data_IF_820491847047
#
_entry.id   IF_820491847047
#
_cell.length_a   1.000
_cell.length_b   1.000
_cell.length_c   1.000
_cell.angle_alpha   90.00
_cell.angle_beta   90.00
_cell.angle_gamma   90.00
#
_symmetry.space_group_name_H-M   'P 1'
#
loop_
_entity.id
_entity.type
_entity.pdbx_description
1 polymer ?
#
# COMPACT_ATOMS: atom_id res chain seq x y z
N UNK A 1 -46.65 33.27 -29.13
CA UNK A 1 -47.26 31.82 -29.52
C UNK A 1 -46.59 30.85 -29.33
N UNK A 2 -46.43 30.90 -28.16
CA UNK A 2 -47.33 29.31 -27.64
C UNK A 2 -46.27 27.83 -27.53
N UNK A 3 -45.47 27.81 -26.94
CA UNK A 3 -44.25 26.57 -26.85
C UNK A 3 -45.18 25.21 -26.91
N UNK A 4 -45.37 24.41 -27.78
CA UNK A 4 -45.64 23.48 -27.64
C UNK A 4 -46.06 22.71 -26.80
N UNK A 5 -46.85 21.31 -25.51
CA UNK A 5 -46.30 20.84 -24.65
C UNK A 5 -45.16 19.81 -24.99
N UNK A 6 -44.44 19.70 -24.28
CA UNK A 6 -43.49 18.47 -24.55
C UNK A 6 -44.57 17.46 -24.09
N UNK A 7 -44.56 16.16 -24.60
CA UNK A 7 -44.73 15.11 -24.63
C UNK A 7 -44.54 14.61 -23.85
N UNK A 8 -44.34 13.87 -22.53
CA UNK A 8 -43.58 12.67 -21.51
C UNK A 8 -43.20 11.43 -22.77
N UNK A 9 -41.94 11.20 -22.32
CA UNK A 9 -41.10 10.37 -22.92
C UNK A 9 -41.55 9.04 -22.96
N UNK A 10 -41.82 8.38 -24.00
CA UNK A 10 -43.17 7.09 -24.10
C UNK A 10 -42.28 6.46 -23.11
N UNK A 11 -43.41 5.71 -22.25
CA UNK A 11 -43.50 4.52 -20.93
C UNK A 11 -42.93 3.49 -21.42
N UNK A 12 -43.09 2.77 -23.30
CA UNK A 12 -42.50 1.89 -23.45
C UNK A 12 -41.11 1.80 -23.87
N UNK A 13 -40.76 2.85 -24.69
CA UNK A 13 -39.49 3.70 -24.58
C UNK A 13 -38.29 3.58 -23.21
N UNK A 14 -39.29 3.60 -22.65
CA UNK A 14 -38.24 3.78 -20.96
C UNK A 14 -37.94 2.24 -20.56
N UNK A 15 -39.23 1.72 -20.74
CA UNK A 15 -39.22 -0.09 -20.37
C UNK A 15 -38.73 -0.84 -20.94
N UNK A 16 -38.53 -0.44 -22.45
CA UNK A 16 -37.51 -1.29 -22.92
C UNK A 16 -35.76 -0.53 -22.66
N UNK A 17 -35.42 0.12 -22.93
CA UNK A 17 -34.08 0.69 -22.35
C UNK A 17 -33.92 0.41 -20.79
N UNK A 18 -34.47 0.20 -19.88
CA UNK A 18 -34.91 -0.44 -18.31
C UNK A 18 -34.74 -2.10 -18.81
N UNK A 19 -35.05 -2.81 -19.54
CA UNK A 19 -35.25 -4.04 -19.96
C UNK A 19 -33.59 -4.58 -20.68
N UNK A 20 -33.27 -3.88 -21.31
CA UNK A 20 -31.98 -3.72 -22.48
C UNK A 20 -30.89 -3.36 -20.82
N UNK A 21 -30.77 -2.22 -20.51
CA UNK A 21 -30.28 -2.26 -19.31
C UNK A 21 -30.03 -3.53 -18.12
N UNK A 22 -30.93 -3.84 -17.69
CA UNK A 22 -31.15 -5.41 -17.19
C UNK A 22 -30.66 -6.48 -17.50
N UNK A 23 -30.95 -6.61 -18.75
CA UNK A 23 -30.42 -7.90 -19.46
C UNK A 23 -28.58 -7.63 -19.87
N UNK A 24 -28.62 -6.29 -20.24
CA UNK A 24 -26.90 -5.82 -20.07
C UNK A 24 -25.96 -6.15 -19.11
N UNK A 25 -26.79 -5.92 -17.83
CA UNK A 25 -26.07 -5.84 -16.26
C UNK A 25 -26.12 -7.39 -15.82
N UNK A 26 -27.04 -8.31 -16.48
CA UNK A 26 -26.90 -9.70 -16.27
C UNK A 26 -26.22 -10.37 -17.21
N UNK A 27 -25.86 -10.21 -18.01
CA UNK A 27 -24.68 -10.75 -18.97
C UNK A 27 -23.83 -10.11 -18.77
N UNK A 28 -23.20 -9.02 -17.96
CA UNK A 28 -21.95 -8.75 -17.01
C UNK A 28 -21.55 -9.74 -15.99
N UNK A 29 -20.53 -10.47 -16.36
CA UNK A 29 -19.97 -11.35 -15.43
C UNK A 29 -19.46 -10.45 -14.39
N UNK A 30 -19.36 -9.69 -13.28
CA UNK A 30 -18.84 -9.30 -12.06
C UNK A 30 -18.22 -10.42 -11.77
N UNK A 31 -16.46 -10.65 -12.33
CA UNK A 31 -15.73 -11.26 -11.60
C UNK A 31 -15.73 -10.48 -10.21
N UNK A 32 -15.66 -11.03 -9.59
CA UNK A 32 -15.92 -10.80 -7.90
C UNK A 32 -14.22 -10.69 -7.67
N UNK A 33 -13.69 -11.04 -8.21
CA UNK A 33 -11.96 -11.56 -8.03
C UNK A 33 -11.21 -10.19 -9.00
N UNK A 34 -11.31 -8.69 -8.24
CA UNK A 34 -10.50 -7.98 -9.33
C UNK A 34 -9.18 -8.54 -9.02
N UNK A 35 -8.43 -8.68 -9.78
CA UNK A 35 -7.24 -9.07 -10.29
C UNK A 35 -5.85 -8.13 -9.66
N UNK A 36 -5.22 -8.91 -8.99
CA UNK A 36 -3.92 -8.15 -7.91
C UNK A 36 -3.62 -7.40 -9.04
N UNK A 37 -3.50 -6.03 -8.79
CA UNK A 37 -2.87 -4.67 -9.70
C UNK A 37 -1.61 -5.24 -10.13
N UNK A 38 -0.44 -4.89 -11.27
CA UNK A 38 0.84 -5.04 -10.58
C UNK A 38 1.89 -4.20 -10.57
N UNK A 39 1.30 -2.71 -9.70
CA UNK A 39 1.96 -2.01 -8.82
C UNK A 39 1.60 -2.83 -7.49
N UNK A 40 0.44 -3.40 -6.95
CA UNK A 40 0.61 -4.36 -5.67
C UNK A 40 1.80 -5.74 -5.67
N UNK A 41 1.62 -6.18 -6.61
CA UNK A 41 2.52 -7.84 -6.72
C UNK A 41 3.89 -6.66 -6.95
N UNK A 42 3.98 -5.74 -7.14
CA UNK A 42 5.98 -5.19 -7.65
C UNK A 42 5.62 -4.51 -6.15
N UNK A 43 4.78 -4.00 -5.18
CA UNK A 43 5.25 -3.56 -3.34
C UNK A 43 5.64 -4.57 -2.98
N UNK A 44 4.51 -6.08 -2.83
CA UNK A 44 4.90 -7.33 -2.58
C UNK A 44 6.46 -7.60 -2.65
N UNK A 45 7.15 -7.95 -3.78
CA UNK A 45 8.28 -8.48 -4.08
C UNK A 45 9.07 -7.43 -3.73
N UNK A 46 8.96 -6.29 -3.86
CA UNK A 46 10.24 -5.30 -2.98
C UNK A 46 10.00 -5.45 -1.62
N UNK A 47 9.09 -5.42 -0.85
CA UNK A 47 8.71 -5.96 0.17
C UNK A 47 9.54 -6.37 1.05
N UNK A 48 9.33 -8.17 -0.32
CA UNK A 48 10.31 -9.90 0.22
C UNK A 48 11.74 -9.28 0.04
N UNK A 49 11.70 -8.53 -0.70
CA UNK A 49 13.25 -8.70 -1.45
C UNK A 49 14.09 -7.83 -0.19
N UNK A 50 13.26 -6.76 0.49
CA UNK A 50 14.15 -6.45 1.42
C UNK A 50 13.95 -7.03 2.64
N UNK A 51 12.92 -7.74 2.98
CA UNK A 51 13.30 -8.79 4.23
C UNK A 51 13.81 -9.73 3.77
N UNK A 52 14.73 -10.26 2.50
CA UNK A 52 15.11 -11.19 2.28
C UNK A 52 16.67 -10.65 2.69
N UNK A 53 16.73 -9.74 2.12
CA UNK A 53 17.99 -8.87 2.23
C UNK A 53 18.60 -8.71 3.63
N UNK A 54 17.47 -8.09 4.97
CA UNK A 54 17.99 -8.17 6.04
C UNK A 54 17.60 -9.30 6.46
N UNK A 55 17.25 -10.35 6.59
CA UNK A 55 17.20 -11.90 7.18
C UNK A 55 18.57 -12.34 6.87
N UNK A 56 19.25 -12.51 5.64
CA UNK A 56 20.26 -13.29 5.62
C UNK A 56 21.65 -12.56 5.56
N UNK A 57 21.25 -11.22 5.05
CA UNK A 57 22.84 -10.21 5.76
C UNK A 57 22.71 -9.85 6.87
N UNK A 58 21.87 -9.76 7.83
CA UNK A 58 21.95 -8.73 9.10
C UNK A 58 21.57 -10.05 9.56
N UNK A 59 20.33 -10.43 10.05
CA UNK A 59 20.43 -11.87 10.86
C UNK A 59 20.91 -13.17 10.98
N UNK A 60 21.23 -13.18 9.63
CA UNK A 60 22.14 -14.93 9.24
C UNK A 60 21.07 -16.10 9.46
N UNK A 61 19.50 -15.34 9.41
CA UNK A 61 18.66 -16.50 9.44
C UNK A 61 17.47 -16.85 7.86
N UNK A 62 17.00 -17.52 8.11
CA UNK A 62 16.30 -18.20 6.49
C UNK A 62 14.99 -16.95 6.54
N UNK A 63 15.00 -16.58 5.53
CA UNK A 63 13.67 -15.55 5.79
C UNK A 63 12.35 -16.53 5.48
N UNK A 64 12.23 -17.31 4.84
CA UNK A 64 11.24 -18.39 4.83
C UNK A 64 10.85 -18.69 6.08
N UNK A 65 11.85 -19.60 6.75
CA UNK A 65 11.78 -19.99 8.21
C UNK A 65 11.10 -19.16 9.35
N UNK A 66 11.43 -17.85 9.20
CA UNK A 66 11.51 -17.42 9.93
C UNK A 66 9.45 -17.24 9.95
N UNK A 67 8.96 -17.06 8.84
CA UNK A 67 7.53 -16.82 8.38
C UNK A 67 7.00 -18.30 8.42
N UNK A 68 7.14 -19.27 8.40
CA UNK A 68 6.96 -20.13 8.76
C UNK A 68 6.99 -20.79 10.52
N UNK A 69 7.51 -20.52 11.36
CA UNK A 69 7.60 -20.02 12.81
C UNK A 69 6.26 -19.02 13.54
N UNK A 70 5.92 -17.87 12.36
CA UNK A 70 4.87 -17.10 13.12
C UNK A 70 3.10 -18.08 13.19
N UNK A 71 3.15 -19.10 12.51
CA UNK A 71 2.26 -20.14 12.16
C UNK A 71 2.70 -21.49 12.99
N UNK A 72 3.86 -21.00 13.86
CA UNK A 72 3.66 -22.11 14.94
C UNK A 72 3.54 -21.76 15.95
N UNK A 73 3.34 -23.17 17.34
CA UNK A 73 3.09 -22.33 18.67
C UNK A 73 4.26 -21.59 19.51
N UNK A 74 4.36 -21.18 20.45
CA UNK A 74 5.39 -20.22 21.27
C UNK A 74 6.07 -22.07 21.47
N UNK A 75 7.63 -21.50 21.52
CA UNK A 75 8.54 -20.31 21.71
C UNK A 75 9.00 -19.80 20.21
N UNK A 76 8.78 -20.29 19.54
CA UNK A 76 8.80 -19.95 17.74
C UNK A 76 8.49 -18.80 17.19
N UNK A 77 6.75 -18.67 17.57
CA UNK A 77 6.40 -17.77 17.59
C UNK A 77 6.54 -16.60 17.66
N UNK A 78 7.21 -16.36 18.90
CA UNK A 78 7.58 -15.16 19.41
C UNK A 78 9.08 -14.80 18.71
N UNK A 79 9.93 -15.72 18.91
CA UNK A 79 11.15 -15.56 18.23
C UNK A 79 10.97 -14.84 16.96
N UNK A 80 10.18 -15.47 16.05
CA UNK A 80 9.70 -15.03 14.82
C UNK A 80 9.13 -13.74 15.03
N UNK A 81 8.21 -13.17 15.48
CA UNK A 81 7.59 -11.83 15.84
C UNK A 81 8.86 -11.26 16.41
N UNK A 82 9.82 -11.41 16.89
CA UNK A 82 10.69 -10.55 17.21
C UNK A 82 11.58 -10.40 16.17
N UNK A 83 11.89 -11.35 15.31
CA UNK A 83 12.94 -10.90 14.21
C UNK A 83 11.96 -9.86 13.20
N UNK A 84 10.32 -10.48 13.07
CA UNK A 84 9.81 -9.01 12.59
C UNK A 84 9.99 -7.71 12.91
N UNK A 85 9.66 -7.42 14.00
CA UNK A 85 9.82 -6.31 15.06
C UNK A 85 11.38 -5.18 13.94
N UNK A 86 12.46 -6.70 14.45
CA UNK A 86 13.28 -5.93 14.17
C UNK A 86 13.22 -5.63 12.95
N UNK A 87 13.34 -6.35 11.98
CA UNK A 87 13.23 -5.94 10.57
C UNK A 87 12.45 -4.40 10.41
N UNK A 88 11.52 -4.25 11.17
CA UNK A 88 10.47 -3.27 10.78
C UNK A 88 11.12 -1.89 11.28
N UNK A 89 11.90 -1.74 12.42
CA UNK A 89 12.80 -1.00 12.78
C UNK A 89 13.52 -0.67 11.72
N UNK A 90 14.32 -1.45 11.74
CA UNK A 90 15.35 -1.35 10.48
C UNK A 90 15.22 -1.01 9.19
N UNK A 91 14.14 -1.12 8.35
CA UNK A 91 13.40 -0.44 7.42
C UNK A 91 12.99 0.92 7.74
N UNK A 92 12.83 1.45 9.25
CA UNK A 92 12.87 2.87 9.26
C UNK A 92 14.25 3.79 9.54
N UNK A 93 15.16 2.87 10.31
CA UNK A 93 16.60 3.80 10.26
C UNK A 93 17.00 3.96 9.15
N UNK A 94 17.31 2.25 7.92
CA UNK A 94 17.88 2.83 6.77
C UNK A 94 16.76 3.45 6.45
N UNK A 95 16.04 4.06 6.07
CA UNK A 95 15.05 5.08 5.32
C UNK A 95 15.82 7.05 5.28
N UNK A 96 16.78 6.66 6.27
CA UNK A 96 17.29 7.81 6.38
C UNK A 96 18.36 8.38 5.24
N UNK A 97 17.70 9.76 5.10
CA UNK A 97 17.95 10.61 3.35
C UNK A 97 18.60 12.03 3.70
N UNK A 98 19.51 12.42 2.84
CA UNK A 98 19.80 13.86 3.31
C UNK A 98 19.09 14.66 2.19
N UNK A 99 18.48 15.60 2.61
CA UNK A 99 17.56 17.00 2.64
C UNK A 99 18.21 18.17 2.49
N UNK A 100 17.96 18.36 1.31
CA UNK A 100 18.62 19.96 1.31
C UNK A 100 17.55 21.29 2.11
N UNK A 101 18.15 22.36 2.93
CA UNK A 101 17.47 23.03 3.79
C UNK A 101 17.56 23.96 3.55
N UNK A 102 16.66 25.46 3.44
CA UNK A 102 17.10 26.43 3.74
C UNK A 102 17.96 27.65 4.57
N UNK A 103 18.07 26.60 5.60
CA UNK A 103 19.04 27.20 6.51
C UNK A 103 20.57 27.21 6.45
N UNK A 104 21.42 27.48 7.31
CA UNK A 104 22.60 27.97 7.10
C UNK A 104 23.52 26.37 7.08
N UNK A 105 22.60 25.44 7.46
CA UNK A 105 23.30 23.88 7.26
C UNK A 105 23.64 23.47 6.10
N UNK A 106 22.27 23.94 5.13
CA UNK A 106 21.99 23.39 3.48
C UNK A 106 21.98 21.84 3.63
N UNK A 107 22.03 21.21 4.17
CA UNK A 107 21.15 20.06 4.27
C UNK A 107 21.27 19.36 5.68
N UNK A 108 20.11 18.62 6.14
CA UNK A 108 19.67 17.90 6.75
C UNK A 108 19.46 15.74 7.11
N UNK A 109 19.85 15.45 8.15
CA UNK A 109 19.31 13.89 7.48
C UNK A 109 17.81 14.36 8.13
N UNK A 110 17.18 13.01 7.66
CA UNK A 110 15.47 13.09 7.54
C UNK A 110 15.23 11.64 7.51
N UNK A 111 14.47 11.00 8.57
CA UNK A 111 13.84 9.76 7.95
C UNK A 111 12.73 10.26 6.52
N UNK A 112 12.54 9.33 5.60
CA UNK A 112 11.46 9.23 4.82
C UNK A 112 10.24 8.05 4.72
N UNK A 113 10.70 7.60 5.45
CA UNK A 113 9.89 6.57 6.36
C UNK A 113 9.10 7.41 7.66
N UNK A 114 8.12 8.31 7.48
CA UNK A 114 7.47 9.03 8.31
C UNK A 114 6.04 9.19 8.82
N UNK A 115 5.61 7.92 8.18
CA UNK A 115 3.94 7.59 8.57
C UNK A 115 4.44 6.26 8.83
N UNK A 116 2.92 5.86 10.08
CA UNK A 116 2.84 4.51 10.33
C UNK A 116 2.27 3.97 9.30
N UNK A 117 1.43 3.98 8.19
CA UNK A 117 0.94 3.57 7.03
C UNK A 117 1.61 3.14 6.22
N UNK A 118 3.28 3.99 6.31
CA UNK A 118 3.59 3.59 5.28
C UNK A 118 4.32 2.27 5.94
N UNK A 119 4.83 1.80 7.44
CA UNK A 119 4.67 0.64 7.33
C UNK A 119 4.21 -0.25 7.93
N UNK A 120 2.88 0.01 8.48
CA UNK A 120 1.86 -0.78 8.02
C UNK A 120 1.79 -1.17 6.99
N UNK A 121 1.77 -0.60 5.68
CA UNK A 121 1.62 -1.38 4.61
C UNK A 121 2.53 -1.88 3.83
N UNK A 122 3.63 -1.62 4.06
CA UNK A 122 5.22 -2.56 3.89
C UNK A 122 4.69 -3.95 4.59
N UNK A 123 4.96 -3.98 6.01
CA UNK A 123 4.09 -4.93 6.32
C UNK A 123 3.20 -6.18 6.11
N UNK A 124 2.15 -5.26 5.61
CA UNK A 124 1.01 -6.18 4.76
C UNK A 124 1.36 -6.35 3.32
N UNK A 125 2.46 -5.72 3.02
CA UNK A 125 3.15 -6.19 1.37
C UNK A 125 3.73 -7.55 1.88
N UNK A 126 4.73 -7.47 2.88
CA UNK A 126 5.73 -8.74 3.24
C UNK A 126 4.61 -10.03 3.49
N UNK A 127 3.35 -10.01 4.40
CA UNK A 127 2.70 -10.69 4.24
C UNK A 127 1.65 -11.06 3.46
N UNK A 128 1.58 -10.20 2.66
CA UNK A 128 0.85 -10.84 1.35
C UNK A 128 1.45 -11.74 0.56
N UNK A 129 2.61 -11.33 0.26
CA UNK A 129 3.82 -12.41 -0.88
C UNK A 129 4.07 -12.86 0.14
N UNK A 130 4.14 -13.57 1.31
CA UNK A 130 4.54 -14.35 2.36
C UNK A 130 3.41 -15.38 2.36
N UNK A 131 2.48 -15.33 2.20
CA UNK A 131 0.95 -16.14 2.02
C UNK A 131 1.22 -17.01 0.49
N UNK A 132 1.48 -15.80 -0.41
CA UNK A 132 0.89 -16.76 -1.80
C UNK A 132 2.27 -17.60 -1.90
N UNK A 133 3.49 -17.09 -1.46
CA UNK A 133 4.44 -17.97 -2.02
C UNK A 133 5.23 -18.68 -1.33
N UNK A 134 5.09 -18.20 0.59
CA UNK A 134 5.94 -19.18 1.45
C UNK A 134 4.74 -20.52 1.42
N UNK A 135 3.59 -19.38 2.64
CA UNK A 135 2.28 -20.31 2.87
C UNK A 135 1.93 -21.11 2.19
N UNK A 136 1.38 -20.28 1.08
CA UNK A 136 0.69 -21.50 0.19
C UNK A 136 1.35 -22.52 -0.69
N UNK A 137 2.42 -22.62 -0.93
CA UNK A 137 3.87 -24.06 -0.97
C UNK A 137 3.64 -25.08 -0.07
N UNK A 138 3.80 -24.63 1.59
CA UNK A 138 3.41 -24.80 2.50
C UNK A 138 1.75 -26.22 2.60
N UNK A 139 0.90 -25.71 2.67
CA UNK A 139 -0.04 -26.28 2.47
C UNK A 139 -0.37 -26.78 1.65
N UNK A 140 0.45 -27.15 0.40
CA UNK A 140 0.57 -28.11 -0.61
C UNK A 140 1.39 -29.42 -0.35
N UNK A 141 2.22 -28.56 0.30
CA UNK A 141 3.45 -29.71 0.76
C UNK A 141 2.67 -30.96 2.07
N UNK A 142 2.17 -30.03 3.14
CA UNK A 142 1.23 -30.68 4.28
C UNK A 142 -0.38 -29.82 3.72
N UNK A 143 -0.98 -30.60 3.55
CA UNK A 143 -2.69 -31.08 3.03
C UNK A 143 -3.38 -30.84 4.68
N UNK A 144 -2.91 -31.61 5.01
CA UNK A 144 -3.92 -32.39 6.52
C UNK A 144 -3.35 -31.13 7.48
N UNK A 145 -2.35 -30.11 7.85
CA UNK A 145 -2.29 -29.40 8.65
C UNK A 145 -2.72 -27.88 7.96
N UNK A 146 -2.78 -27.59 6.77
CA UNK A 146 -3.46 -26.82 6.22
C UNK A 146 -3.97 -24.97 6.75
N UNK A 147 -4.51 -25.52 7.79
CA UNK A 147 -5.24 -24.24 8.33
C UNK A 147 -3.86 -24.13 10.10
N UNK A 148 -2.93 -24.82 9.96
CA UNK A 148 -2.07 -24.47 10.60
C UNK A 148 -0.71 -23.34 9.88
N UNK A 149 -1.08 -23.42 8.66
CA UNK A 149 -0.02 -22.88 7.32
C UNK A 149 -0.78 -21.30 7.07
N UNK A 150 -1.46 -20.28 7.88
CA UNK A 150 -2.43 -19.86 7.13
C UNK A 150 -2.18 -18.71 8.43
N UNK A 151 -1.75 -17.19 7.67
CA UNK A 151 -1.51 -16.07 8.62
C UNK A 151 -2.60 -15.22 8.40
N UNK A 152 -3.90 -16.03 9.36
CA UNK A 152 -4.87 -15.16 9.32
C UNK A 152 -4.50 -13.29 9.45
N UNK A 153 -5.14 -13.12 8.11
CA UNK A 153 -5.67 -11.58 7.80
C UNK A 153 -6.98 -11.68 8.59
N UNK A 154 -7.80 -12.45 8.82
CA UNK A 154 -8.91 -13.08 9.21
C UNK A 154 -9.14 -14.50 8.83
N UNK A 155 -9.34 -14.82 9.98
CA UNK A 155 -10.09 -16.28 10.20
C UNK A 155 -10.50 -16.82 11.76
N UNK A 156 -11.77 -17.01 11.99
CA UNK A 156 -12.62 -17.50 12.61
C UNK A 156 -12.12 -17.60 14.50
N UNK A 157 -12.02 -16.36 14.72
CA UNK A 157 -11.91 -15.41 16.16
C UNK A 157 -12.24 -13.91 15.86
N UNK A 158 -12.60 -13.50 17.00
CA UNK A 158 -12.90 -12.31 17.14
C UNK A 158 -12.03 -11.74 16.77
N UNK A 159 -12.68 -10.60 15.69
CA UNK A 159 -11.42 -9.41 15.13
C UNK A 159 -10.00 -9.63 15.45
N UNK A 160 -9.18 -9.40 15.28
CA UNK A 160 -7.79 -9.08 15.82
C UNK A 160 -7.15 -10.08 16.46
N UNK A 161 -6.76 -10.75 16.25
CA UNK A 161 -6.30 -12.51 16.99
C UNK A 161 -4.98 -12.76 16.12
N UNK A 162 -3.91 -12.76 16.24
CA UNK A 162 -2.97 -13.51 15.76
C UNK A 162 -1.38 -12.99 15.50
N UNK A 163 -0.65 -13.44 14.96
CA UNK A 163 1.06 -12.50 14.61
C UNK A 163 0.64 -11.98 14.10
N UNK A 164 0.10 -11.63 12.95
CA UNK A 164 -0.05 -10.63 12.15
C UNK A 164 -0.54 -9.57 12.53
N UNK A 165 -1.45 -9.48 13.18
CA UNK A 165 -2.32 -8.77 14.05
C UNK A 165 -1.16 -8.13 15.17
N UNK A 166 -0.94 -8.81 16.28
CA UNK A 166 0.02 -8.01 16.92
C UNK A 166 1.35 -7.00 16.71
N UNK A 167 2.05 -7.65 15.49
CA UNK A 167 3.03 -6.83 15.06
C UNK A 167 2.07 -5.36 14.61
N UNK A 168 1.04 -5.45 13.72
CA UNK A 168 0.54 -4.47 13.35
C UNK A 168 -0.32 -3.13 14.48
N UNK A 169 -0.84 -3.76 15.73
CA UNK A 169 -0.74 -3.45 16.73
C UNK A 169 0.51 -2.92 17.69
N UNK A 170 1.47 -3.39 17.58
CA UNK A 170 2.87 -2.72 17.79
C UNK A 170 3.29 -2.29 16.90
N UNK A 171 3.20 -2.15 16.02
CA UNK A 171 3.39 -0.94 14.78
C UNK A 171 2.57 0.47 15.14
N UNK A 172 1.48 0.35 15.58
CA UNK A 172 0.72 1.92 15.59
C UNK A 172 0.65 2.21 16.95
N UNK A 173 1.02 1.46 17.88
CA UNK A 173 1.10 2.07 19.79
C UNK A 173 2.30 2.15 19.88
N UNK A 174 3.53 1.33 19.70
CA UNK A 174 5.04 1.37 19.91
C UNK A 174 5.72 2.07 18.93
N UNK A 175 5.73 1.89 17.95
CA UNK A 175 6.72 1.89 17.10
C UNK A 175 6.50 3.41 16.43
N UNK A 176 5.20 3.87 16.33
CA UNK A 176 4.79 4.81 16.24
C UNK A 176 5.29 5.82 17.18
N UNK A 177 4.98 5.88 18.28
CA UNK A 177 5.89 6.45 19.48
C UNK A 177 7.24 6.35 19.69
N UNK A 178 7.91 5.30 19.08
CA UNK A 178 9.19 5.54 19.40
C UNK A 178 10.41 6.26 18.29
N UNK A 179 9.76 5.92 16.74
CA UNK A 179 9.96 6.97 15.82
C UNK A 179 9.25 8.57 15.32
N UNK A 180 8.62 8.86 16.78
CA UNK A 180 7.60 10.18 16.28
C UNK A 180 6.46 9.85 14.73
N UNK A 181 6.38 8.21 14.81
CA UNK A 181 5.61 8.90 13.24
C UNK A 181 4.53 9.45 12.98
N UNK A 182 4.20 9.61 11.88
CA UNK A 182 2.70 10.67 11.89
C UNK A 182 1.78 9.50 11.58
N UNK A 183 0.84 9.04 12.33
CA UNK A 183 -0.69 8.69 12.23
C UNK A 183 -2.15 9.22 11.84
N UNK A 184 -1.70 10.32 11.84
CA UNK A 184 -2.72 11.22 10.77
C UNK A 184 -2.33 11.72 9.80
N UNK A 185 -2.71 11.32 8.37
CA UNK A 185 -3.02 12.20 7.40
C UNK A 185 -2.79 13.92 7.45
N UNK A 186 -1.92 14.64 7.53
CA UNK A 186 -1.97 15.92 8.09
C UNK A 186 -1.87 16.78 6.35
N UNK A 187 -2.34 16.66 5.14
CA UNK A 187 -2.92 17.04 4.01
C UNK A 187 -3.65 18.15 4.44
N UNK A 188 -3.04 19.56 5.08
CA UNK A 188 -3.29 20.78 5.03
C UNK A 188 -3.43 21.30 3.35
N UNK A 189 -4.54 21.00 2.78
CA UNK A 189 -4.53 21.82 1.12
C UNK A 189 -3.91 23.59 1.88
N UNK A 190 -3.45 23.73 1.55
CA UNK A 190 -2.87 25.58 1.14
C UNK A 190 -3.32 25.65 -0.45
N UNK A 191 -4.45 26.45 -0.74
CA UNK A 191 -4.20 27.43 -1.95
C UNK A 191 -2.79 28.03 -2.17
N UNK A 192 -2.29 27.92 -3.41
CA UNK A 192 -1.06 28.39 -4.07
C UNK A 192 -1.08 29.83 -3.80
N UNK A 193 -0.42 30.48 -3.18
CA UNK A 193 -0.16 31.97 -3.36
C UNK A 193 0.07 32.47 -4.69
N UNK A 194 -0.35 33.79 -5.26
CA UNK A 194 0.25 33.93 -6.51
C UNK A 194 1.95 34.34 -6.47
N UNK A 195 2.23 34.42 -5.38
CA UNK A 195 3.80 34.51 -5.35
C UNK A 195 4.37 32.71 -5.78
N UNK A 196 4.05 31.18 -5.03
CA UNK A 196 4.09 30.53 -5.59
C UNK A 196 3.91 30.09 -6.90
N UNK A 197 3.11 30.60 -7.42
CA UNK A 197 2.64 30.28 -8.82
C UNK A 197 3.32 31.51 -9.38
N UNK A 198 3.64 32.66 -9.52
CA UNK A 198 5.20 33.37 -10.53
C UNK A 198 6.30 32.40 -10.20
N UNK A 199 6.34 32.21 -9.00
CA UNK A 199 8.10 31.49 -8.75
C UNK A 199 7.69 29.82 -9.83
N UNK A 200 7.06 29.32 -9.56
CA UNK A 200 6.79 28.06 -10.60
C UNK A 200 6.81 28.81 -11.94
N UNK A 201 5.92 29.73 -12.97
CA UNK A 201 5.97 29.82 -14.02
C UNK A 201 7.39 30.74 -14.11
N UNK A 202 8.16 31.59 -13.33
CA UNK A 202 9.05 31.91 -13.43
C UNK A 202 10.25 30.72 -13.92
N UNK A 203 10.15 29.81 -13.13
CA UNK A 203 11.40 28.59 -13.43
C UNK A 203 11.10 27.72 -14.17
N UNK A 204 9.75 27.60 -14.97
CA UNK A 204 9.01 27.36 -16.04
C UNK A 204 9.87 27.93 -17.09
N UNK A 205 9.79 28.74 -17.06
CA UNK A 205 10.36 30.35 -18.43
C UNK A 205 11.76 30.36 -18.45
N UNK A 206 12.04 30.37 -17.31
CA UNK A 206 13.84 30.88 -17.13
C UNK A 206 14.97 29.80 -17.03
N UNK A 207 14.20 28.49 -16.62
CA UNK A 207 14.98 27.49 -16.27
C UNK A 207 14.12 26.32 -17.21
N UNK A 208 13.98 26.07 -18.51
CA UNK A 208 12.90 24.99 -18.86
C UNK A 208 14.04 23.64 -18.76
N UNK A 209 15.37 24.01 -18.88
CA UNK A 209 16.65 22.77 -18.77
C UNK A 209 16.45 21.66 -17.52
N UNK A 210 15.49 22.69 -16.11
CA UNK A 210 15.46 21.89 -14.97
C UNK A 210 13.89 21.17 -14.74
N UNK A 211 13.30 21.22 -15.53
CA UNK A 211 12.04 20.80 -15.55
C UNK A 211 12.11 19.43 -16.91
N UNK A 212 12.78 18.19 -16.42
CA UNK A 212 12.67 17.01 -17.50
C UNK A 212 11.33 17.09 -17.92
N UNK A 213 11.11 17.62 -19.18
CA UNK A 213 9.76 17.12 -20.00
C UNK A 213 10.13 15.86 -21.02
N UNK A 214 10.26 15.01 -20.14
CA UNK A 214 10.06 13.56 -20.99
C UNK A 214 8.77 13.56 -21.44
N UNK A 215 8.95 12.94 -23.03
CA UNK A 215 7.51 12.20 -23.60
C UNK A 215 7.08 11.46 -22.79
N UNK A 216 7.85 10.69 -22.23
CA UNK A 216 7.47 9.24 -21.16
C UNK A 216 6.48 9.65 -19.99
N UNK A 217 6.86 10.80 -19.67
CA UNK A 217 6.40 11.42 -17.86
C UNK A 217 5.54 12.12 -18.26
N UNK A 218 4.29 12.26 -19.19
CA UNK A 218 3.64 13.14 -19.70
C UNK A 218 2.35 12.42 -19.13
N UNK A 219 1.47 13.06 -17.76
CA UNK A 219 0.11 12.92 -17.41
C UNK A 219 -1.13 13.72 -18.13
N UNK A 220 -1.60 12.87 -19.24
CA UNK A 220 -2.51 13.51 -19.89
C UNK A 220 -3.74 14.04 -19.43
N UNK A 221 -4.02 14.54 -18.43
CA UNK A 221 -5.03 15.80 -18.21
C UNK A 221 -6.43 15.60 -18.91
N UNK A 222 -6.40 15.32 -20.21
CA UNK A 222 -7.47 14.91 -21.00
C UNK A 222 -8.51 13.98 -20.42
N UNK A 223 -7.43 12.69 -19.93
CA UNK A 223 -8.51 11.56 -19.61
C UNK A 223 -9.37 11.68 -17.88
N UNK A 224 -9.10 13.10 -17.39
CA UNK A 224 -10.20 13.54 -16.46
C UNK A 224 -11.35 14.38 -16.72
N UNK A 225 -11.57 15.05 -17.93
CA UNK A 225 -12.97 15.00 -17.97
C UNK A 225 -14.08 14.40 -18.43
#
# INVERSE_FOLDING_TARGET
MIGGPRYPKDLESQARRAEENEQSLSQQQFHDRRGVSDAAKLARAQAWAEWTNFSKHILKIDPDETILDLCRAPPKQAAAKLQCQKFLKHYIESSERQRPTLGPEGVVWVLTVTSATTVLDMWKSLIMYAETNVLQEMRNRDPENREQWTLGVENKGPRGKGPTFEISTWIGEVLTKEYNLITRQKFEKHEATDEEILVILNIIWHRPNLIPCDPDTWVDVTALA
#
